data_IF_721345340692
#
_entry.id   IF_721345340692
#
_cell.length_a   1.000
_cell.length_b   1.000
_cell.length_c   1.000
_cell.angle_alpha   90.00
_cell.angle_beta   90.00
_cell.angle_gamma   90.00
#
_symmetry.space_group_name_H-M   'P 1'
#
loop_
_entity.id
_entity.type
_entity.pdbx_description
1 polymer ?
#
# COMPACT_ATOMS: atom_id res chain seq x y z
N UNK A 1 -8.19 -22.36 -3.57
CA UNK A 1 -6.84 -21.87 -3.11
C UNK A 1 -7.12 -20.36 -2.61
N UNK A 2 -6.79 -19.83 -2.07
CA UNK A 2 -6.96 -18.80 -1.24
C UNK A 2 -6.05 -18.14 -1.25
N UNK A 3 -5.72 -16.75 -1.82
CA UNK A 3 -4.63 -15.79 -1.65
C UNK A 3 -4.25 -15.19 -0.27
N UNK A 4 -3.15 -14.71 0.06
CA UNK A 4 -2.96 -14.63 1.53
C UNK A 4 -1.88 -13.02 1.15
N UNK A 5 -2.29 -12.45 2.04
CA UNK A 5 -0.96 -10.92 2.02
C UNK A 5 0.54 -11.50 1.55
N UNK A 6 0.55 -12.43 2.36
CA UNK A 6 2.00 -12.79 2.03
C UNK A 6 2.26 -13.07 0.36
N UNK A 7 1.47 -13.99 0.21
CA UNK A 7 1.58 -14.29 -1.53
C UNK A 7 1.57 -13.02 -2.37
N UNK A 8 0.96 -12.11 -1.94
CA UNK A 8 0.58 -10.31 -2.54
C UNK A 8 2.17 -9.88 -2.50
N UNK A 9 2.62 -9.69 -1.18
CA UNK A 9 4.18 -8.67 -0.92
C UNK A 9 5.31 -9.96 -2.06
N UNK A 10 4.93 -11.85 -2.02
CA UNK A 10 5.97 -11.97 -2.32
C UNK A 10 6.09 -11.67 -4.17
N UNK A 11 4.99 -11.82 -4.45
CA UNK A 11 4.69 -11.42 -5.69
C UNK A 11 5.47 -10.02 -6.10
N UNK A 12 4.98 -8.91 -5.56
CA UNK A 12 5.25 -7.79 -5.39
C UNK A 12 6.55 -7.14 -5.01
N UNK A 13 7.12 -8.05 -4.42
CA UNK A 13 8.52 -7.80 -3.89
C UNK A 13 8.63 -6.76 -2.40
N UNK A 14 9.41 -6.97 -1.39
CA UNK A 14 9.36 -6.41 -0.21
C UNK A 14 10.11 -5.43 -0.09
N UNK A 15 10.45 -4.88 -0.69
CA UNK A 15 11.06 -3.48 -0.94
C UNK A 15 10.27 -2.14 -0.02
N UNK A 16 9.88 -1.89 1.01
CA UNK A 16 9.25 -1.16 1.32
C UNK A 16 10.04 0.52 1.43
N UNK A 17 9.94 1.17 0.85
CA UNK A 17 10.12 2.78 0.71
C UNK A 17 9.42 3.73 1.89
N UNK A 18 10.59 4.00 2.87
CA UNK A 18 10.46 5.09 3.98
C UNK A 18 10.92 6.41 3.75
N UNK A 19 10.36 7.50 4.17
CA UNK A 19 10.51 8.69 4.06
C UNK A 19 10.64 8.97 5.72
N UNK A 20 11.58 10.18 6.21
CA UNK A 20 11.09 10.92 7.39
C UNK A 20 10.27 12.14 7.72
N UNK A 21 9.36 12.08 8.47
CA UNK A 21 8.75 12.96 8.64
C UNK A 21 8.82 14.45 8.76
N UNK A 22 9.96 14.74 8.85
CA UNK A 22 10.73 16.13 8.41
C UNK A 22 11.09 16.46 7.34
N UNK A 23 11.11 15.14 6.40
CA UNK A 23 11.56 15.80 4.47
C UNK A 23 10.36 16.61 4.17
N UNK A 24 10.87 17.28 3.10
CA UNK A 24 10.18 18.01 2.15
C UNK A 24 9.23 17.36 1.28
N UNK A 25 8.21 17.50 0.88
CA UNK A 25 6.79 17.10 0.40
C UNK A 25 7.51 17.05 -1.17
N UNK A 26 8.60 17.88 -1.61
CA UNK A 26 9.24 17.68 -2.74
C UNK A 26 10.14 16.53 -3.00
N UNK A 27 11.05 16.14 -1.21
CA UNK A 27 11.95 15.44 -1.79
C UNK A 27 11.18 13.96 -1.50
N UNK A 28 9.86 13.70 -0.96
CA UNK A 28 9.17 12.62 -1.27
C UNK A 28 8.51 11.99 -2.77
N UNK A 29 7.99 13.20 -3.52
CA UNK A 29 7.47 13.37 -4.20
C UNK A 29 8.95 13.14 -5.98
N UNK A 30 9.93 13.14 -5.38
CA UNK A 30 11.14 12.61 -5.83
C UNK A 30 10.87 11.49 -6.24
N UNK A 31 11.02 10.87 -4.70
CA UNK A 31 11.62 9.54 -4.70
C UNK A 31 10.81 8.22 -4.90
N UNK A 32 9.17 9.16 -4.93
CA UNK A 32 8.25 8.13 -5.71
C UNK A 32 8.49 8.05 -6.93
N UNK A 33 8.83 9.21 -7.84
CA UNK A 33 9.24 8.84 -9.26
C UNK A 33 10.26 7.99 -9.57
N UNK A 34 11.15 8.33 -8.81
CA UNK A 34 12.19 7.50 -8.88
C UNK A 34 12.33 6.25 -8.79
N UNK A 35 11.41 5.44 -8.12
CA UNK A 35 10.97 4.48 -7.82
C UNK A 35 9.76 3.95 -8.32
N UNK A 36 9.24 4.73 -8.80
CA UNK A 36 7.64 4.18 -9.91
C UNK A 36 6.66 3.77 -8.95
N UNK A 37 6.79 4.24 -7.55
CA UNK A 37 5.59 4.18 -6.80
C UNK A 37 4.66 5.22 -6.32
N UNK A 38 3.23 5.10 -5.77
CA UNK A 38 2.51 6.10 -5.51
C UNK A 38 2.31 6.75 -4.01
N UNK A 39 3.28 6.12 -3.47
CA UNK A 39 2.65 5.99 -1.78
C UNK A 39 4.89 5.63 -1.12
N UNK A 40 3.91 6.51 0.12
CA UNK A 40 5.58 6.21 1.02
C UNK A 40 5.40 6.03 2.83
N UNK A 41 6.26 4.97 2.64
CA UNK A 41 5.51 5.09 4.83
C UNK A 41 6.43 6.25 5.26
N UNK A 42 5.57 7.00 6.40
CA UNK A 42 6.71 8.05 7.12
C UNK A 42 6.62 7.24 8.14
N UNK A 43 8.37 8.01 8.51
CA UNK A 43 8.69 7.43 10.02
C UNK A 43 9.19 8.32 10.68
N UNK A 44 9.17 8.14 11.96
CA UNK A 44 9.77 9.31 12.81
C UNK A 44 10.73 8.86 14.13
N UNK A 45 11.91 8.86 13.62
CA UNK A 45 12.60 8.09 14.88
C UNK A 45 12.36 6.48 15.07
N UNK A 46 13.04 6.03 13.66
CA UNK A 46 12.69 4.46 13.52
C UNK A 46 11.17 4.14 13.70
N UNK A 47 9.80 5.04 14.35
CA UNK A 47 8.69 4.58 14.05
C UNK A 47 7.79 5.14 12.85
N UNK A 48 6.92 4.19 12.33
CA UNK A 48 5.70 4.25 11.85
C UNK A 48 4.67 5.37 11.84
N UNK A 49 4.33 6.79 11.86
CA UNK A 49 3.36 7.52 12.00
C UNK A 49 2.47 8.04 11.03
N UNK A 50 3.16 7.45 9.74
CA UNK A 50 1.91 7.84 9.14
C UNK A 50 2.11 7.16 7.23
N UNK A 51 1.33 7.38 6.21
CA UNK A 51 1.46 7.26 4.62
C UNK A 51 1.92 8.49 3.89
N UNK A 52 2.52 8.78 3.21
CA UNK A 52 2.12 9.84 2.40
C UNK A 52 1.83 9.29 0.94
N UNK A 53 0.98 9.87 -0.05
CA UNK A 53 1.26 9.43 -1.05
C UNK A 53 0.71 10.58 -2.12
N UNK A 54 0.93 10.40 -3.36
CA UNK A 54 -0.01 11.67 -5.00
C UNK A 54 -0.84 12.35 -4.32
N UNK A 55 -2.17 11.46 -4.17
CA UNK A 55 -3.36 11.61 -3.74
C UNK A 55 -3.19 13.14 -2.55
N UNK A 56 -2.37 12.83 -1.69
CA UNK A 56 -2.16 13.62 -0.50
C UNK A 56 -1.63 15.25 -0.70
N UNK A 57 -0.21 15.11 -2.20
CA UNK A 57 0.11 15.73 -2.42
C UNK A 57 -0.79 17.05 -3.07
N UNK A 58 -1.58 16.43 -4.26
CA UNK A 58 -2.24 16.73 -4.85
C UNK A 58 -3.37 17.57 -4.19
N UNK A 59 -4.36 16.91 -3.24
CA UNK A 59 -4.83 17.78 -2.58
C UNK A 59 -5.32 18.67 -0.94
N UNK A 60 -3.80 18.59 -0.29
CA UNK A 60 -3.34 19.37 0.64
C UNK A 60 -2.12 19.75 0.21
N UNK A 61 -1.51 20.35 -1.01
CA UNK A 61 -0.57 21.19 -1.50
C UNK A 61 -0.64 21.87 -2.62
N UNK A 62 -1.35 21.12 -3.65
CA UNK A 62 -1.23 21.88 -5.09
C UNK A 62 -2.85 22.68 -4.69
N UNK A 63 -4.12 21.66 -4.53
CA UNK A 63 -4.96 22.51 -4.28
C UNK A 63 -4.97 23.51 -3.11
N UNK A 64 -4.38 23.24 -1.96
CA UNK A 64 -4.36 24.08 -0.79
C UNK A 64 -3.50 25.30 -1.22
N UNK A 65 -2.85 25.61 -2.11
CA UNK A 65 -2.03 26.29 -2.81
C UNK A 65 -0.41 26.63 -2.09
N UNK A 66 -0.11 25.37 -1.17
CA UNK A 66 1.03 25.37 -0.84
C UNK A 66 2.42 25.08 -2.05
N UNK A 67 3.20 25.08 -1.15
CA UNK A 67 4.67 24.96 -2.06
C UNK A 67 4.80 23.19 -1.58
N UNK A 68 5.37 22.71 -2.24
CA UNK A 68 6.17 21.33 -2.35
C UNK A 68 7.44 21.15 -1.47
N UNK A 69 8.53 22.32 -1.72
CA UNK A 69 9.52 22.55 -1.28
C UNK A 69 9.64 23.04 -0.07
N UNK A 70 8.54 23.89 0.58
CA UNK A 70 8.17 24.41 1.65
C UNK A 70 7.61 23.70 2.75
N UNK A 71 6.71 22.57 2.05
CA UNK A 71 6.00 22.13 3.09
C UNK A 71 6.76 20.30 3.48
N UNK A 72 6.52 19.92 4.63
CA UNK A 72 6.95 19.05 5.41
C UNK A 72 5.99 17.71 4.60
N UNK A 73 6.27 16.60 4.94
CA UNK A 73 5.47 15.60 4.70
C UNK A 73 4.04 15.46 6.35
N UNK A 74 4.89 15.26 7.58
CA UNK A 74 4.10 15.45 8.21
C UNK A 74 3.00 16.14 8.36
N UNK A 75 3.03 17.58 7.37
CA UNK A 75 1.93 18.06 7.36
C UNK A 75 0.73 18.04 6.64
N UNK A 76 1.27 16.99 5.70
CA UNK A 76 -0.18 16.37 4.88
C UNK A 76 -0.22 14.74 4.78
N UNK A 77 0.54 14.12 5.82
CA UNK A 77 0.63 12.93 5.77
C UNK A 77 -0.60 12.02 6.30
N UNK A 78 -0.99 10.76 6.21
CA UNK A 78 -2.35 10.58 6.82
C UNK A 78 -1.79 9.55 7.96
N UNK A 79 -2.54 9.76 9.12
CA UNK A 79 -1.78 9.58 10.37
C UNK A 79 -3.08 8.16 10.79
N UNK A 80 -3.98 8.16 9.74
CA UNK A 80 -4.82 6.86 10.08
C UNK A 80 -4.63 5.46 9.83
N UNK A 81 -3.33 5.30 10.35
CA UNK A 81 -3.17 3.94 9.35
C UNK A 81 -3.71 2.49 9.49
N UNK A 82 -3.59 1.94 9.26
CA UNK A 82 -4.05 0.54 9.31
C UNK A 82 -3.23 -0.26 9.09
N UNK A 83 -2.90 -1.92 9.70
CA UNK A 83 -2.06 -2.76 9.37
C UNK A 83 -2.75 -4.07 9.22
N UNK A 84 -1.97 -5.08 9.03
CA UNK A 84 -2.32 -6.29 8.89
C UNK A 84 -1.32 -6.95 8.61
N UNK A 85 -1.41 -8.49 8.81
CA UNK A 85 -0.58 -9.74 9.14
C UNK A 85 -0.48 -10.21 7.80
N UNK A 86 0.18 -10.94 7.52
CA UNK A 86 0.86 -11.14 6.47
C UNK A 86 -0.37 -12.83 5.94
N UNK A 87 -0.34 -13.43 7.38
CA UNK A 87 -1.86 -15.09 7.28
C UNK A 87 -2.61 -14.20 6.61
N UNK A 88 -3.24 -13.03 6.82
CA UNK A 88 -4.30 -12.46 6.75
C UNK A 88 -4.64 -13.39 5.05
N UNK A 89 -5.63 -13.14 4.49
CA UNK A 89 -6.34 -13.08 3.52
C UNK A 89 -6.67 -11.70 2.24
N UNK A 90 -6.52 -11.96 1.32
CA UNK A 90 -6.82 -10.84 0.25
C UNK A 90 -8.01 -10.06 0.55
N UNK A 91 -9.16 -11.00 0.58
CA UNK A 91 -10.27 -10.75 0.96
C UNK A 91 -10.57 -9.64 2.26
N UNK A 92 -9.77 -10.07 3.62
CA UNK A 92 -9.77 -9.86 4.92
C UNK A 92 -8.81 -8.58 4.82
N UNK A 93 -8.36 -8.49 3.73
CA UNK A 93 -7.18 -6.97 3.61
C UNK A 93 -8.41 -5.92 2.05
N UNK A 94 -9.01 -6.63 1.49
CA UNK A 94 -9.73 -5.11 1.09
C UNK A 94 -10.54 -5.00 2.11
N UNK A 95 -11.47 -6.08 2.62
CA UNK A 95 -12.50 -6.00 3.69
C UNK A 95 -12.19 -4.63 4.72
N UNK A 96 -10.85 -4.50 5.54
CA UNK A 96 -10.34 -3.98 6.62
C UNK A 96 -9.79 -2.41 5.71
N UNK A 97 -9.83 -2.27 4.74
CA UNK A 97 -9.29 -1.28 3.30
C UNK A 97 -10.75 -0.68 3.31
N UNK A 98 -12.01 -1.30 3.43
CA UNK A 98 -13.37 -0.50 2.70
C UNK A 98 -13.79 0.01 4.17
N UNK A 99 -13.24 -1.33 5.67
CA UNK A 99 -14.11 -0.62 6.87
C UNK A 99 -13.40 0.68 7.49
N UNK A 100 -12.13 0.82 7.32
CA UNK A 100 -11.39 1.79 7.61
C UNK A 100 -10.81 2.90 6.78
N UNK A 101 -11.55 3.06 5.78
CA UNK A 101 -11.08 3.77 4.86
C UNK A 101 -9.68 3.87 4.07
N UNK A 102 -9.22 2.84 4.16
CA UNK A 102 -7.93 2.83 3.67
C UNK A 102 -7.13 2.43 2.74
N UNK A 103 -6.25 2.86 2.15
CA UNK A 103 -6.12 2.21 0.73
C UNK A 103 -4.50 1.69 0.61
N UNK A 104 -4.06 1.71 1.45
CA UNK A 104 -2.58 1.43 1.95
C UNK A 104 -2.97 0.59 3.22
N UNK A 105 -1.86 -0.85 3.30
CA UNK A 105 -1.77 -1.60 4.28
C UNK A 105 -0.56 -1.67 4.71
N UNK A 106 0.47 -1.15 5.49
CA UNK A 106 1.80 -1.97 6.14
C UNK A 106 1.25 -2.96 6.73
N UNK A 107 2.49 -4.09 5.94
CA UNK A 107 2.26 -5.31 6.37
C UNK A 107 3.22 -6.00 7.79
N UNK A 108 2.93 -6.38 8.87
CA UNK A 108 3.84 -6.42 9.98
C UNK A 108 3.53 -7.88 9.94
N UNK A 109 4.86 -8.71 10.25
CA UNK A 109 5.46 -10.12 10.84
C UNK A 109 6.20 -9.73 12.04
N UNK A 110 5.24 -10.34 13.16
CA UNK A 110 5.70 -9.67 14.16
C UNK A 110 6.02 -8.11 14.45
N UNK A 111 7.34 -7.45 14.94
CA UNK A 111 7.45 -5.94 14.95
C UNK A 111 8.02 -5.56 13.82
N UNK A 112 8.19 -6.47 12.50
CA UNK A 112 9.06 -6.25 11.43
C UNK A 112 7.92 -6.06 10.20
N UNK A 113 8.22 -4.69 9.56
CA UNK A 113 7.58 -4.74 8.42
C UNK A 113 7.84 -5.03 7.38
N UNK A 114 6.90 -5.91 6.65
CA UNK A 114 7.34 -6.91 5.56
C UNK A 114 7.32 -6.25 4.50
N UNK A 115 6.13 -5.24 4.42
CA UNK A 115 6.10 -4.72 2.97
C UNK A 115 4.57 -3.94 3.23
N UNK A 116 4.31 -3.10 2.22
CA UNK A 116 3.21 -2.34 2.06
C UNK A 116 2.48 -3.00 0.96
N UNK A 117 1.37 -3.13 0.89
CA UNK A 117 0.13 -3.59 0.19
C UNK A 117 -1.12 -2.77 -0.27
N UNK A 118 -1.14 -2.09 -1.33
CA UNK A 118 -2.16 -0.97 -1.79
C UNK A 118 -3.57 -1.55 -2.23
N UNK A 119 -4.20 -0.85 -2.40
CA UNK A 119 -6.00 -1.64 -3.19
C UNK A 119 -5.96 -1.96 -4.09
N UNK A 120 -4.79 -1.32 -5.68
CA UNK A 120 -4.24 -2.05 -6.66
C UNK A 120 -3.84 -3.37 -6.34
N UNK A 121 -2.93 -3.75 -5.35
CA UNK A 121 -2.10 -4.94 -5.37
C UNK A 121 -3.46 -5.95 -4.89
N UNK A 122 -4.02 -5.96 -4.02
CA UNK A 122 -5.48 -6.77 -3.85
C UNK A 122 -6.19 -7.01 -4.72
N UNK A 123 -6.92 -6.26 -5.51
CA UNK A 123 -7.88 -6.39 -6.37
C UNK A 123 -7.13 -6.79 -7.39
N UNK A 124 -5.69 -6.92 -7.74
CA UNK A 124 -5.03 -7.50 -9.12
C UNK A 124 -4.96 -9.17 -8.19
N UNK A 125 -4.70 -9.63 -6.82
CA UNK A 125 -4.59 -10.47 -6.88
C UNK A 125 -5.87 -11.39 -6.52
N UNK A 126 -6.62 -10.83 -6.09
CA UNK A 126 -8.34 -11.16 -6.24
C UNK A 126 -8.78 -11.75 -7.92
N UNK A 127 -8.40 -10.58 -8.53
CA UNK A 127 -9.05 -11.20 -9.69
C UNK A 127 -7.94 -12.38 -10.51
N UNK A 128 -7.03 -12.38 -10.27
CA UNK A 128 -6.26 -13.25 -10.63
C UNK A 128 -6.78 -14.51 -10.22
N UNK A 129 -6.89 -14.93 -8.88
CA UNK A 129 -7.52 -16.02 -8.21
C UNK A 129 -8.74 -16.37 -8.77
N UNK A 130 -9.62 -15.31 -9.26
CA UNK A 130 -10.66 -15.77 -9.68
C UNK A 130 -10.89 -16.23 -11.20
N UNK A 131 -9.67 -15.88 -11.60
CA UNK A 131 -9.27 -15.95 -13.26
C UNK A 131 -9.17 -17.55 -13.18
N UNK A 132 -8.16 -18.13 -11.98
CA UNK A 132 -7.70 -19.34 -12.01
C UNK A 132 -8.43 -20.26 -11.29
N UNK A 133 -9.42 -19.93 -10.81
CA UNK A 133 -11.01 -20.90 -10.87
C UNK A 133 -11.57 -20.78 -11.27
N UNK A 134 -12.03 -19.98 -12.32
CA UNK A 134 -12.57 -19.98 -13.76
C UNK A 134 -12.04 -21.12 -14.63
N UNK A 135 -10.86 -20.85 -15.28
CA UNK A 135 -9.83 -21.93 -15.81
C UNK A 135 -9.64 -23.16 -15.19
N UNK A 136 -9.73 -23.58 -14.02
CA UNK A 136 -10.19 -24.91 -13.32
C UNK A 136 -11.25 -25.95 -14.04
N UNK A 137 -12.26 -24.48 -13.29
CA UNK A 137 -13.76 -25.12 -14.11
C UNK A 137 -13.64 -25.40 -15.40
N UNK A 138 -13.21 -24.75 -16.25
CA UNK A 138 -13.58 -25.05 -17.98
C UNK A 138 -12.32 -26.38 -17.87
N UNK A 139 -11.44 -26.60 -17.55
CA UNK A 139 -10.81 -27.62 -17.84
C UNK A 139 -11.44 -29.31 -17.14
N UNK A 140 -12.08 -28.70 -16.37
CA UNK A 140 -12.76 -29.86 -15.47
C UNK A 140 -14.12 -30.52 -16.93
N UNK A 141 -14.68 -29.05 -17.14
CA UNK A 141 -15.88 -29.60 -18.26
C UNK A 141 -15.09 -30.08 -19.28
N UNK A 142 -14.00 -29.97 -19.83
CA UNK A 142 -13.80 -30.05 -20.86
C UNK A 142 -13.27 -31.45 -20.82
N UNK A 143 -12.73 -32.10 -19.79
CA UNK A 143 -12.33 -33.32 -19.96
C UNK A 143 -13.18 -34.26 -19.29
N UNK A 144 -14.27 -33.85 -18.56
CA UNK A 144 -15.44 -34.65 -18.40
C UNK A 144 -16.44 -35.03 -19.41
#
# INVERSE_FOLDING_TARGET
>A
MTRTIRDVINAKGSNVLCVNSDATVYQALEMMATNNVGALVVKQKEVIVGIVTERDYARKVILKGRSSPSTTVENIMSTNVCYITPDKTVEEGLALMTDKRCRHLPVFDGDEMVGLASIGDLVKAQVEQKEFIINQLENYIKSG
#
